data_IF_295908705561
#
_entry.id   IF_295908705561
#
_cell.length_a   1.000
_cell.length_b   1.000
_cell.length_c   1.000
_cell.angle_alpha   90.00
_cell.angle_beta   90.00
_cell.angle_gamma   90.00
#
_symmetry.space_group_name_H-M   'P 1'
#
loop_
_entity.id
_entity.type
_entity.pdbx_description
1 polymer ?
#
# COMPACT_ATOMS: atom_id res chain seq x y z
N UNK A 1 -7.28 24.06 29.47
CA UNK A 1 -7.76 22.57 30.35
C UNK A 1 -7.60 22.09 29.28
N UNK A 2 -6.54 20.80 29.63
CA UNK A 2 -6.63 19.99 28.74
C UNK A 2 -6.73 18.86 29.05
N UNK A 3 -7.81 18.64 27.71
CA UNK A 3 -8.49 17.30 27.52
C UNK A 3 -7.78 15.90 27.56
N UNK A 4 -7.87 15.57 28.54
CA UNK A 4 -7.06 13.96 27.95
C UNK A 4 -7.95 13.16 27.23
N UNK A 5 -7.30 12.74 25.82
CA UNK A 5 -7.46 11.69 25.44
C UNK A 5 -7.55 10.44 26.04
N UNK A 6 -8.71 9.94 25.88
CA UNK A 6 -9.44 8.73 26.88
C UNK A 6 -7.89 7.54 26.63
N UNK A 7 -7.92 7.17 28.13
CA UNK A 7 -6.93 5.97 28.27
C UNK A 7 -7.41 4.80 27.66
N UNK A 8 -7.28 3.78 26.52
CA UNK A 8 -7.53 2.81 26.42
C UNK A 8 -7.45 1.84 27.57
N UNK A 9 -8.02 1.26 27.63
CA UNK A 9 -8.52 0.23 28.80
C UNK A 9 -7.88 -1.39 28.58
N UNK A 10 -6.92 -1.69 29.32
CA UNK A 10 -6.10 -3.21 29.09
C UNK A 10 -7.45 -4.54 28.33
N UNK A 11 -8.39 -4.29 29.11
CA UNK A 11 -9.17 -5.08 28.23
C UNK A 11 -10.02 -5.18 26.45
N UNK A 12 -9.38 -3.70 26.39
CA UNK A 12 -9.54 -3.44 24.79
C UNK A 12 -8.37 -4.29 23.59
N UNK A 13 -7.05 -3.97 24.20
CA UNK A 13 -6.24 -4.32 23.98
C UNK A 13 -5.89 -6.06 23.73
N UNK A 14 -6.61 -6.78 24.44
CA UNK A 14 -6.45 -8.15 24.12
C UNK A 14 -7.96 -8.30 23.18
N UNK A 15 -8.94 -7.95 23.34
CA UNK A 15 -9.93 -7.41 21.98
C UNK A 15 -9.18 -7.28 20.51
N UNK A 16 -8.08 -6.53 20.40
CA UNK A 16 -7.66 -5.89 19.01
C UNK A 16 -6.99 -7.74 18.75
N UNK A 17 -6.13 -8.31 19.19
CA UNK A 17 -6.09 -9.44 18.92
C UNK A 17 -6.21 -10.21 18.00
N UNK A 18 -7.60 -10.35 19.05
CA UNK A 18 -8.94 -11.19 18.12
C UNK A 18 -9.86 -10.43 16.38
N UNK A 19 -9.23 -9.38 16.37
CA UNK A 19 -9.99 -8.70 15.11
C UNK A 19 -9.35 -8.90 14.25
N UNK A 20 -10.27 -8.49 12.60
CA UNK A 20 -9.13 -8.34 11.14
C UNK A 20 -8.73 -6.93 11.52
N UNK A 21 -7.51 -6.55 11.37
CA UNK A 21 -6.06 -5.22 11.41
C UNK A 21 -5.97 -5.16 10.06
N UNK A 22 -6.26 -3.75 9.82
CA UNK A 22 -5.65 -3.35 8.36
C UNK A 22 -4.84 -2.03 8.39
N UNK A 23 -3.18 -2.41 7.93
CA UNK A 23 -2.57 -0.98 8.72
C UNK A 23 -1.54 -0.52 7.50
N UNK A 24 -2.17 0.62 7.02
CA UNK A 24 -1.97 1.18 5.96
C UNK A 24 -1.29 2.25 5.73
N UNK A 25 0.27 2.15 5.00
CA UNK A 25 1.50 2.93 5.23
C UNK A 25 1.39 3.23 3.70
N UNK A 26 1.79 4.49 3.76
CA UNK A 26 2.45 5.19 2.61
C UNK A 26 3.16 4.74 2.02
N UNK A 27 3.72 4.53 0.66
CA UNK A 27 4.87 3.84 0.46
C UNK A 27 5.30 5.19 -0.59
N UNK A 28 6.30 5.87 0.15
CA UNK A 28 7.09 7.28 -0.54
C UNK A 28 8.19 6.56 -1.11
N UNK A 29 8.14 6.61 -2.28
CA UNK A 29 9.80 6.06 -3.36
C UNK A 29 11.08 7.71 -3.20
N UNK A 30 11.35 6.78 -3.84
CA UNK A 30 12.98 7.76 -3.89
C UNK A 30 12.17 8.66 -5.28
N UNK A 31 11.67 9.85 -5.69
CA UNK A 31 11.64 10.61 -6.39
C UNK A 31 12.34 11.70 -6.86
N UNK A 32 13.82 11.80 -5.98
CA UNK A 32 14.84 12.35 -6.22
C UNK A 32 16.24 11.56 -6.35
N UNK A 33 16.67 10.49 -6.83
CA UNK A 33 17.83 9.61 -6.64
C UNK A 33 19.27 10.55 -7.06
N UNK A 34 19.99 10.10 -5.71
CA UNK A 34 21.08 11.28 -5.82
C UNK A 34 21.25 12.23 -5.02
N UNK A 35 19.65 12.84 -4.71
CA UNK A 35 19.46 14.01 -3.31
C UNK A 35 20.01 13.18 -2.03
N UNK A 36 21.26 13.33 -1.30
CA UNK A 36 21.54 12.58 -0.38
C UNK A 36 20.68 13.33 0.65
N UNK A 37 20.26 14.31 1.09
CA UNK A 37 19.05 14.73 2.21
C UNK A 37 17.90 14.41 2.22
N UNK A 38 17.56 14.33 0.62
CA UNK A 38 15.90 13.33 0.48
C UNK A 38 16.36 11.83 0.60
N UNK A 39 17.15 11.06 0.52
CA UNK A 39 17.35 9.91 0.62
C UNK A 39 17.77 9.91 2.21
N UNK A 40 18.48 10.52 2.60
CA UNK A 40 18.35 10.17 4.30
C UNK A 40 17.28 10.26 5.07
N UNK A 41 16.33 11.54 4.45
CA UNK A 41 14.72 11.49 5.06
C UNK A 41 14.10 10.16 4.51
N UNK A 42 14.17 9.98 3.65
CA UNK A 42 13.43 8.37 2.94
C UNK A 42 13.64 7.11 3.77
N UNK A 43 15.21 7.21 4.49
CA UNK A 43 15.57 6.51 5.05
C UNK A 43 14.91 5.91 6.64
N UNK A 44 15.37 7.50 7.17
CA UNK A 44 14.69 7.73 8.36
C UNK A 44 13.33 7.29 8.66
N UNK A 45 12.46 7.65 7.56
CA UNK A 45 10.96 7.12 7.65
C UNK A 45 10.34 6.11 7.46
N UNK A 46 11.48 5.06 6.39
CA UNK A 46 10.85 3.69 6.39
C UNK A 46 11.70 3.06 7.71
N UNK A 47 12.75 3.12 8.22
CA UNK A 47 12.96 2.57 9.78
C UNK A 47 11.93 3.31 10.59
N UNK A 48 11.98 4.16 10.71
CA UNK A 48 10.57 4.68 11.62
C UNK A 48 9.30 4.23 11.33
N UNK A 49 8.59 4.13 10.12
CA UNK A 49 7.46 2.99 9.97
C UNK A 49 8.11 1.45 10.36
N UNK A 50 9.02 0.46 9.79
CA UNK A 50 9.40 -0.49 10.39
C UNK A 50 9.45 -1.16 11.96
N UNK A 51 9.85 0.42 12.96
CA UNK A 51 9.91 0.63 14.22
C UNK A 51 8.57 0.59 14.94
N UNK A 52 7.32 0.95 14.37
CA UNK A 52 6.09 1.16 14.85
C UNK A 52 5.56 0.32 13.88
N UNK A 53 5.94 -0.80 13.23
CA UNK A 53 5.36 -1.65 12.54
C UNK A 53 5.59 -2.93 13.61
N UNK A 54 7.08 -3.33 13.88
CA UNK A 54 7.63 -4.04 15.07
C UNK A 54 6.96 -3.98 16.53
N UNK A 55 6.44 -2.90 16.85
CA UNK A 55 5.36 -2.95 18.22
C UNK A 55 3.98 -2.62 17.94
N UNK A 56 3.60 -2.55 16.73
CA UNK A 56 2.21 -3.03 16.27
C UNK A 56 1.93 -4.91 16.68
N UNK A 57 3.12 -5.42 16.22
CA UNK A 57 3.10 -6.96 15.87
C UNK A 57 3.51 -7.74 17.42
N UNK A 58 4.52 -6.88 18.43
CA UNK A 58 4.26 -7.15 19.57
C UNK A 58 3.15 -7.01 20.18
N UNK A 59 2.47 -6.36 19.75
CA UNK A 59 0.98 -6.19 20.54
C UNK A 59 -0.10 -6.49 20.14
N UNK A 60 -0.39 -6.74 18.69
CA UNK A 60 -1.46 -7.28 18.39
C UNK A 60 -1.61 -8.48 17.11
N UNK A 61 -0.11 -8.94 17.57
CA UNK A 61 -0.10 -10.37 16.59
C UNK A 61 0.73 -9.94 14.88
N UNK A 62 1.44 -11.00 14.93
CA UNK A 62 2.12 -10.42 13.76
C UNK A 62 1.47 -10.25 12.18
N UNK A 63 1.95 -9.36 11.39
CA UNK A 63 1.34 -9.36 9.86
C UNK A 63 1.02 -10.70 9.11
N UNK A 64 -0.24 -11.00 8.53
CA UNK A 64 0.06 -12.18 7.61
C UNK A 64 -0.25 -11.81 6.35
N UNK A 65 -0.47 -10.89 5.76
CA UNK A 65 -0.76 -10.61 4.58
C UNK A 65 0.33 -9.06 4.00
N UNK A 66 1.27 -9.39 2.78
CA UNK A 66 1.73 -7.94 2.73
C UNK A 66 1.08 -7.53 0.89
N UNK A 67 0.65 -6.10 0.84
CA UNK A 67 0.17 -5.82 -0.55
C UNK A 67 0.44 -4.60 -0.76
N UNK A 68 1.08 -4.25 -1.64
CA UNK A 68 1.43 -2.93 -2.33
C UNK A 68 0.56 -2.46 -3.56
N UNK A 69 -0.06 -1.40 -3.59
CA UNK A 69 -0.82 -0.85 -4.32
C UNK A 69 0.31 -0.76 -5.61
N UNK A 70 -0.34 -0.71 -6.69
CA UNK A 70 0.59 -0.63 -8.12
C UNK A 70 1.57 -1.31 -8.20
N UNK A 71 1.73 -2.70 -7.29
CA UNK A 71 2.15 -3.98 -8.00
C UNK A 71 1.43 -5.28 -8.09
N UNK A 72 1.54 -5.36 -9.27
CA UNK A 72 0.92 -7.19 -9.99
C UNK A 72 1.97 -8.55 -10.01
N UNK A 73 3.30 -8.14 -9.88
CA UNK A 73 4.02 -8.96 -10.22
C UNK A 73 4.07 -10.08 -8.55
N UNK A 74 4.25 -11.00 -9.30
CA UNK A 74 4.62 -12.44 -7.53
C UNK A 74 6.22 -11.42 -6.54
N UNK A 75 6.57 -11.82 -5.74
CA UNK A 75 7.09 -11.68 -4.91
C UNK A 75 8.74 -11.23 -5.11
N UNK A 76 9.17 -12.48 -6.21
CA UNK A 76 10.52 -12.81 -6.50
C UNK A 76 10.94 -11.22 -7.80
N UNK A 77 9.80 -10.98 -8.15
CA UNK A 77 10.09 -9.91 -9.40
C UNK A 77 9.64 -8.51 -8.42
N UNK A 78 8.64 -8.43 -7.81
CA UNK A 78 8.15 -7.45 -6.96
C UNK A 78 9.71 -6.81 -6.52
N UNK A 79 10.10 -7.79 -5.01
CA UNK A 79 11.09 -7.41 -4.40
C UNK A 79 12.57 -6.80 -5.26
N UNK A 80 12.52 -7.52 -6.28
CA UNK A 80 13.90 -6.47 -7.84
C UNK A 80 13.26 -5.57 -7.95
N UNK A 81 11.73 -4.89 -8.41
CA UNK A 81 11.96 -3.82 -8.77
C UNK A 81 11.56 -2.88 -7.47
N UNK A 82 10.93 -2.93 -6.16
CA UNK A 82 11.13 -2.46 -4.97
C UNK A 82 12.94 -2.14 -4.62
N UNK A 83 13.69 -3.24 -4.66
CA UNK A 83 15.03 -2.71 -4.36
C UNK A 83 15.69 -1.70 -5.35
N UNK A 84 15.26 -1.86 -6.56
CA UNK A 84 15.84 -0.74 -7.58
C UNK A 84 15.22 0.59 -7.22
N UNK A 85 13.77 0.89 -6.70
CA UNK A 85 13.00 1.94 -6.72
C UNK A 85 13.15 2.42 -5.36
N UNK A 86 12.62 1.16 -4.40
CA UNK A 86 13.06 2.06 -3.01
C UNK A 86 13.16 0.52 -1.92
N UNK A 87 14.25 0.71 -2.29
CA UNK A 87 15.45 -0.49 -1.35
C UNK A 87 15.13 -0.52 0.40
N UNK A 88 14.97 0.93 1.04
CA UNK A 88 14.31 0.69 2.12
C UNK A 88 12.71 0.39 2.45
N UNK A 89 11.63 0.20 1.75
CA UNK A 89 10.49 -0.34 2.05
C UNK A 89 10.80 -1.56 1.70
N UNK A 90 12.31 -1.73 0.32
CA UNK A 90 12.01 -3.74 0.09
C UNK A 90 12.12 -4.15 1.87
N UNK A 91 13.51 -3.42 2.69
CA UNK A 91 13.97 -3.83 3.51
C UNK A 91 12.66 -3.96 4.91
N UNK A 92 12.23 -3.16 5.01
CA UNK A 92 10.76 -3.17 5.79
C UNK A 92 9.97 -4.79 5.88
N UNK A 93 10.05 -5.34 4.03
CA UNK A 93 8.93 -5.99 3.40
C UNK A 93 9.55 -7.60 3.88
N UNK A 94 11.09 -7.88 3.62
CA UNK A 94 11.70 -8.73 3.38
C UNK A 94 11.92 -9.14 5.17
N UNK A 95 12.19 -8.25 5.71
CA UNK A 95 11.77 -8.43 7.69
C UNK A 95 10.52 -9.32 7.69
N UNK A 96 9.84 -9.13 7.25
CA UNK A 96 8.33 -9.82 7.48
C UNK A 96 8.08 -10.61 6.83
N UNK A 97 8.26 -11.09 5.51
CA UNK A 97 8.24 -11.94 4.83
C UNK A 97 9.06 -13.07 4.91
N UNK A 98 10.39 -13.39 5.65
CA UNK A 98 11.08 -13.87 6.08
C UNK A 98 11.02 -14.33 7.75
N UNK A 99 9.78 -13.60 8.14
CA UNK A 99 8.90 -13.84 9.65
C UNK A 99 7.88 -14.47 9.45
N UNK A 100 7.43 -15.05 8.59
CA UNK A 100 6.06 -16.05 7.76
C UNK A 100 5.30 -15.15 7.04
N UNK A 101 5.35 -13.70 6.96
CA UNK A 101 4.08 -13.14 6.34
C UNK A 101 3.59 -13.73 4.79
N UNK A 102 2.81 -13.18 4.37
CA UNK A 102 2.68 -13.48 2.69
C UNK A 102 2.77 -12.72 2.04
N UNK A 103 3.44 -11.96 0.96
CA UNK A 103 3.05 -11.23 0.21
C UNK A 103 2.23 -11.64 -0.53
N UNK A 104 1.02 -10.31 -1.38
CA UNK A 104 -0.26 -10.77 -2.28
C UNK A 104 0.12 -9.33 -3.07
N UNK A 105 -0.18 -9.76 -4.42
CA UNK A 105 -0.40 -9.13 -5.26
C UNK A 105 -2.21 -8.46 -5.47
N UNK A 106 -2.12 -7.12 -5.28
CA UNK A 106 -3.94 -6.95 -4.94
C UNK A 106 -4.21 -6.24 -6.49
N UNK A 107 -2.86 -5.97 -7.31
CA UNK A 107 -3.11 -5.68 -8.83
C UNK A 107 -4.13 -6.98 -9.86
N UNK A 108 -4.42 -6.69 -10.88
CA UNK A 108 -5.23 -7.48 -12.07
C UNK A 108 -4.02 -6.62 -12.92
N UNK A 109 -2.86 -7.34 -13.63
CA UNK A 109 -2.04 -6.59 -14.70
C UNK A 109 -2.26 -5.95 -15.42
N UNK A 110 -3.69 -6.60 -16.44
CA UNK A 110 -4.01 -5.85 -17.24
C UNK A 110 -5.08 -4.69 -17.16
N UNK A 111 -5.86 -4.93 -15.74
CA UNK A 111 -6.41 -3.77 -15.39
C UNK A 111 -5.46 -2.69 -15.31
N UNK A 112 -4.42 -2.67 -14.56
CA UNK A 112 -3.34 -2.09 -14.40
C UNK A 112 -2.99 -1.50 -15.47
N UNK A 113 -2.47 -1.80 -16.28
CA UNK A 113 -1.99 -1.48 -17.31
C UNK A 113 -2.65 -0.99 -18.34
N UNK A 114 -4.08 -0.60 -18.17
CA UNK A 114 -5.34 -0.28 -18.96
C UNK A 114 -4.86 1.41 -17.98
N UNK A 115 -4.97 1.37 -16.54
CA UNK A 115 -5.23 2.49 -16.06
C UNK A 115 -3.89 3.48 -16.10
N UNK A 116 -2.74 2.74 -16.56
CA UNK A 116 -1.92 3.75 -16.84
C UNK A 116 -1.64 4.29 -18.33
N UNK A 117 -2.35 3.37 -18.83
CA UNK A 117 -2.46 3.99 -20.95
C UNK A 117 -3.84 5.10 -20.67
N UNK A 118 -5.06 5.16 -19.96
CA UNK A 118 -5.84 5.61 -20.00
C UNK A 118 -5.92 6.95 -19.13
N UNK A 119 -4.54 6.89 -18.28
CA UNK A 119 -3.86 7.99 -17.14
C UNK A 119 -2.99 9.29 -18.17
N UNK A 120 -2.51 8.42 -18.98
CA UNK A 120 -1.35 9.17 -19.98
C UNK A 120 -1.89 9.76 -21.21
N UNK A 121 -2.96 9.16 -21.13
CA UNK A 121 -4.17 9.76 -22.90
C UNK A 121 -4.81 10.86 -22.17
N UNK A 122 -5.13 10.94 -21.16
CA UNK A 122 -6.12 12.14 -20.23
C UNK A 122 -4.80 13.22 -20.50
N UNK A 123 -3.38 12.94 -19.96
CA UNK A 123 -2.43 13.56 -19.40
C UNK A 123 -2.26 14.35 -21.04
N UNK A 124 -2.44 13.94 -22.02
CA UNK A 124 -2.13 14.73 -23.30
C UNK A 124 -3.09 15.61 -23.71
N UNK A 125 -4.06 15.57 -22.85
CA UNK A 125 -5.18 16.67 -23.37
C UNK A 125 -5.94 16.39 -24.81
N UNK A 126 -7.29 17.00 -25.15
CA UNK A 126 -7.96 16.73 -25.74
C UNK A 126 -8.72 17.71 -26.87
N UNK A 127 -8.89 17.62 -28.21
CA UNK A 127 -9.71 18.24 -28.75
C UNK A 127 -10.77 18.08 -29.20
N UNK A 128 -11.34 16.69 -28.91
CA UNK A 128 -12.67 16.65 -29.25
C UNK A 128 -13.60 16.31 -27.75
N UNK A 129 -14.60 16.76 -27.26
CA UNK A 129 -15.37 16.67 -26.37
C UNK A 129 -15.75 14.59 -26.24
N UNK A 130 -15.76 14.64 -27.58
CA UNK A 130 -16.30 12.81 -27.70
C UNK A 130 -14.95 12.11 -27.21
N UNK A 131 -13.35 12.75 -27.49
CA UNK A 131 -12.64 11.62 -26.96
C UNK A 131 -12.22 11.47 -25.64
N UNK A 132 -12.48 12.87 -24.88
CA UNK A 132 -12.87 13.51 -23.79
C UNK A 132 -13.28 12.12 -22.96
N UNK A 133 -14.67 12.37 -23.26
CA UNK A 133 -15.81 11.78 -22.60
C UNK A 133 -15.23 10.44 -22.44
N UNK A 134 -15.22 9.30 -24.15
CA UNK A 134 -14.68 7.95 -24.11
C UNK A 134 -14.04 7.90 -23.43
N UNK A 135 -13.15 8.83 -22.75
CA UNK A 135 -11.24 8.38 -21.96
C UNK A 135 -11.98 8.54 -20.45
N UNK A 136 -12.62 9.38 -20.39
CA UNK A 136 -13.19 9.38 -18.91
C UNK A 136 -14.35 8.10 -18.38
N UNK A 137 -14.65 7.95 -18.96
CA UNK A 137 -15.57 6.52 -18.91
C UNK A 137 -14.98 5.29 -18.94
N UNK A 138 -13.92 5.28 -20.00
CA UNK A 138 -13.09 4.12 -19.55
C UNK A 138 -12.09 4.18 -18.71
N UNK A 139 -11.54 5.17 -18.22
CA UNK A 139 -10.51 5.11 -16.98
C UNK A 139 -11.58 5.13 -15.31
N UNK A 140 -12.87 5.60 -15.54
CA UNK A 140 -13.61 5.18 -14.53
C UNK A 140 -14.01 3.94 -14.24
N UNK A 141 -14.47 3.46 -15.46
CA UNK A 141 -14.33 1.36 -15.62
C UNK A 141 -13.51 0.72 -14.85
N UNK A 142 -12.65 1.25 -15.42
CA UNK A 142 -11.20 0.77 -14.71
C UNK A 142 -10.88 0.45 -13.45
N UNK A 143 -11.01 2.31 -12.93
CA UNK A 143 -10.97 2.78 -11.41
C UNK A 143 -12.03 1.41 -10.50
N UNK A 144 -13.13 1.48 -10.80
CA UNK A 144 -13.98 1.13 -10.09
C UNK A 144 -13.73 -0.75 -10.25
N UNK A 145 -13.40 -1.43 -11.46
CA UNK A 145 -13.20 -2.77 -11.56
C UNK A 145 -11.74 -3.14 -10.74
N UNK A 146 -10.68 -1.79 -10.61
CA UNK A 146 -9.91 -1.83 -9.41
C UNK A 146 -10.14 -2.19 -8.22
N UNK A 147 -11.07 -0.99 -7.66
CA UNK A 147 -11.47 -0.56 -6.35
C UNK A 147 -12.47 -1.44 -5.92
N UNK A 148 -13.01 -2.95 -6.63
CA UNK A 148 -13.88 -3.68 -6.38
C UNK A 148 -12.77 -5.39 -6.00
N UNK A 149 -11.64 -5.29 -6.84
CA UNK A 149 -10.73 -6.29 -6.54
C UNK A 149 -9.79 -6.28 -5.27
N UNK A 150 -9.52 -4.85 -4.78
CA UNK A 150 -8.70 -4.50 -3.79
C UNK A 150 -9.95 -4.71 -2.78
N UNK A 151 -10.99 -4.27 -2.95
CA UNK A 151 -12.14 -4.34 -1.64
C UNK A 151 -12.81 -5.47 -1.45
N UNK A 152 -12.63 -6.91 -2.49
CA UNK A 152 -12.75 -8.09 -2.20
C UNK A 152 -11.80 -8.80 -1.52
N UNK A 153 -10.69 -8.86 -1.91
CA UNK A 153 -9.25 -9.05 -1.33
C UNK A 153 -8.96 -8.58 0.36
N UNK A 154 -8.86 -7.33 0.36
CA UNK A 154 -8.91 -6.83 1.77
C UNK A 154 -10.44 -7.50 2.92
N UNK A 155 -11.65 -7.51 2.32
CA UNK A 155 -12.86 -8.29 2.60
C UNK A 155 -12.31 -9.90 3.30
N UNK A 156 -11.60 -10.56 2.42
CA UNK A 156 -10.66 -11.28 2.66
C UNK A 156 -10.46 -11.92 3.90
N UNK A 157 -9.75 -11.17 4.33
CA UNK A 157 -9.11 -11.25 5.43
C UNK A 157 -9.68 -11.49 6.83
N UNK A 158 -9.49 -12.34 7.11
CA UNK A 158 -10.04 -13.29 8.70
C UNK A 158 -10.13 -12.68 10.06
N UNK A 159 -10.83 -12.88 10.99
CA UNK A 159 -10.92 -12.41 11.95
C UNK A 159 -9.44 -13.14 12.54
N UNK A 160 -8.77 -11.88 13.55
CA UNK A 160 -7.23 -12.42 14.29
C UNK A 160 -6.25 -12.43 13.22
N UNK A 161 -6.48 -12.32 11.77
CA UNK A 161 -5.42 -11.81 10.94
C UNK A 161 -5.47 -10.07 10.49
N UNK A 162 -4.05 -9.95 10.48
CA UNK A 162 -3.32 -8.51 9.91
C UNK A 162 -2.70 -8.66 8.43
N UNK A 163 -3.42 -7.49 7.60
CA UNK A 163 -2.54 -7.00 6.56
C UNK A 163 -2.15 -5.76 6.87
N UNK A 164 -0.69 -5.79 5.96
CA UNK A 164 0.17 -3.99 6.11
C UNK A 164 -0.34 -4.28 4.32
N UNK A 165 -0.66 -2.69 4.19
CA UNK A 165 -1.27 -2.49 2.47
C UNK A 165 -0.54 -1.22 2.50
N UNK A 166 0.62 -1.55 1.59
CA UNK A 166 1.24 0.06 1.04
C UNK A 166 0.77 0.76 0.20
N UNK A 167 0.51 2.42 0.11
CA UNK A 167 -0.46 2.96 -0.29
C UNK A 167 0.17 3.92 -1.35
N UNK A 168 0.41 4.13 -2.71
CA UNK A 168 0.82 5.31 -3.42
C UNK A 168 0.20 6.45 -3.00
N UNK A 169 0.89 7.40 -2.46
CA UNK A 169 0.70 8.75 -2.40
C UNK A 169 0.09 9.23 -3.99
N UNK A 170 -1.08 9.40 -3.72
CA UNK A 170 -1.78 10.50 -5.12
C UNK A 170 -2.87 9.60 -5.66
N UNK A 171 -2.77 8.06 -5.14
CA UNK A 171 -4.14 7.77 -5.49
C UNK A 171 -5.35 7.50 -5.17
N UNK A 172 -5.73 8.89 -4.46
CA UNK A 172 -6.79 8.66 -3.26
C UNK A 172 -7.01 10.49 -3.28
N UNK A 173 -7.20 10.91 -4.44
CA UNK A 173 -7.65 12.30 -4.36
C UNK A 173 -8.96 12.30 -5.47
#
# INVERSE_FOLDING_TARGET
MSEELGKISKPQAENVQLKKKLYLVQNIQNYFPGNKDFESLLKEYWDSISDQLDNLEKTAGNINFIYIEGMYQEYDVASKLLNDNNKWCLSTIESRVKSGSNYKKIEDENNYKQLIDWTRIAQLGFVSENAKEVTEENYKKIITERSTIIHDELNSIKEGEAALFMISSGSHK
#
